data_IF_017012487654
#
_entry.id   IF_017012487654
#
_cell.length_a   1.000
_cell.length_b   1.000
_cell.length_c   1.000
_cell.angle_alpha   90.00
_cell.angle_beta   90.00
_cell.angle_gamma   90.00
#
_symmetry.space_group_name_H-M   'P 1'
#
loop_
_entity.id
_entity.type
_entity.pdbx_description
1 polymer ?
#
# COMPACT_ATOMS: atom_id res chain seq x y z
N UNK A 1 -12.29 3.42 -17.49
CA UNK A 1 -11.99 4.77 -17.67
C UNK A 1 -13.00 5.44 -17.17
N UNK A 2 -13.06 6.83 -16.44
CA UNK A 2 -14.47 7.54 -15.91
C UNK A 2 -15.27 7.11 -14.40
N UNK A 3 -14.50 6.84 -13.69
CA UNK A 3 -15.15 6.80 -12.17
C UNK A 3 -14.28 7.33 -11.14
N UNK A 4 -13.58 8.03 -11.73
CA UNK A 4 -11.91 8.43 -10.78
C UNK A 4 -12.54 10.00 -10.29
N UNK A 5 -13.31 10.48 -10.46
CA UNK A 5 -13.64 11.71 -10.63
C UNK A 5 -14.87 12.75 -9.82
N UNK A 6 -15.60 12.33 -8.16
CA UNK A 6 -16.43 13.13 -7.84
C UNK A 6 -16.70 13.31 -5.85
N UNK A 7 -15.75 13.06 -5.54
CA UNK A 7 -15.97 13.55 -3.64
C UNK A 7 -15.02 14.17 -3.79
N UNK A 8 -13.93 14.87 -4.48
CA UNK A 8 -13.22 16.33 -4.43
C UNK A 8 -14.45 17.28 -3.78
N UNK A 9 -14.44 17.49 -2.45
CA UNK A 9 -14.22 18.92 -1.88
C UNK A 9 -14.94 18.67 -0.93
N UNK A 10 -13.97 18.66 0.43
CA UNK A 10 -14.55 19.44 1.46
C UNK A 10 -13.17 19.37 2.30
N UNK A 11 -12.75 20.72 2.16
CA UNK A 11 -11.67 21.65 3.74
C UNK A 11 -10.63 21.15 4.40
N UNK A 12 -9.70 21.63 4.39
CA UNK A 12 -8.50 22.08 5.03
C UNK A 12 -8.60 22.01 6.29
N UNK A 13 -7.91 21.39 7.69
CA UNK A 13 -7.17 21.78 8.42
C UNK A 13 -6.87 20.69 9.74
N UNK A 14 -5.94 20.56 10.02
CA UNK A 14 -4.60 21.19 10.88
C UNK A 14 -4.00 20.66 11.40
N UNK A 15 -2.31 20.36 11.94
CA UNK A 15 -1.55 20.37 12.61
C UNK A 15 -1.77 19.76 13.77
N UNK A 16 -0.69 18.02 13.36
CA UNK A 16 0.29 17.68 14.21
C UNK A 16 0.07 18.60 16.01
N UNK A 17 0.07 16.93 16.62
CA UNK A 17 0.52 17.34 18.01
C UNK A 17 1.07 15.95 18.62
N UNK A 18 2.23 16.15 19.30
CA UNK A 18 3.18 14.99 19.76
C UNK A 18 2.92 14.30 21.14
N UNK A 19 2.95 12.78 20.98
CA UNK A 19 3.24 11.58 22.22
C UNK A 19 4.04 10.75 22.03
N UNK A 20 4.95 10.33 22.49
CA UNK A 20 5.95 9.22 22.53
C UNK A 20 5.04 8.34 23.54
N UNK A 21 5.72 7.19 22.83
CA UNK A 21 4.63 5.79 23.50
C UNK A 21 3.74 5.52 22.47
N UNK A 22 3.98 4.15 22.05
CA UNK A 22 3.13 3.63 20.67
C UNK A 22 1.62 3.50 21.67
N UNK A 23 0.70 3.68 21.26
CA UNK A 23 -0.78 3.56 21.75
C UNK A 23 -1.02 1.98 21.39
N UNK A 24 -2.06 1.95 22.53
CA UNK A 24 -2.39 0.11 22.08
C UNK A 24 -3.25 0.08 20.65
N UNK A 25 -3.69 0.50 19.74
CA UNK A 25 -4.10 0.18 18.41
C UNK A 25 -2.57 0.27 18.10
N UNK A 26 -1.72 0.77 18.17
CA UNK A 26 -0.24 1.03 17.11
C UNK A 26 0.29 -0.27 18.02
N UNK A 27 -0.09 -0.57 19.06
CA UNK A 27 1.04 -2.09 19.69
C UNK A 27 0.11 -2.76 18.82
N UNK A 28 -1.20 -3.04 18.51
CA UNK A 28 -1.91 -3.95 17.56
C UNK A 28 -1.46 -4.02 16.64
N UNK A 29 -1.38 -3.06 15.46
CA UNK A 29 -0.49 -2.22 14.22
C UNK A 29 0.61 -3.39 13.61
N UNK A 30 1.73 -2.93 15.32
CA UNK A 30 2.60 -3.88 14.68
C UNK A 30 2.70 -5.17 14.33
N UNK A 31 3.98 -5.20 13.59
CA UNK A 31 4.20 -6.36 12.62
C UNK A 31 3.84 -6.64 10.97
N UNK A 32 3.73 -7.40 10.68
CA UNK A 32 3.50 -7.68 9.07
C UNK A 32 1.96 -8.19 8.58
N UNK A 33 1.05 -7.35 7.80
CA UNK A 33 0.10 -7.57 7.46
C UNK A 33 -0.48 -7.79 5.83
N UNK A 34 -0.91 -8.53 5.38
CA UNK A 34 -0.97 -9.16 4.09
C UNK A 34 -2.39 -8.86 3.36
N UNK A 35 -3.09 -8.80 2.52
CA UNK A 35 -3.93 -9.02 1.71
C UNK A 35 -4.08 -9.32 0.22
N UNK A 36 -4.66 -10.26 -0.40
CA UNK A 36 -4.43 -10.50 -1.59
C UNK A 36 -5.89 -10.31 -2.56
N UNK A 37 -5.78 -9.44 -3.94
CA UNK A 37 -6.73 -9.03 -4.37
C UNK A 37 -6.72 -9.58 -6.09
N UNK A 38 -7.86 -10.38 -6.33
CA UNK A 38 -7.73 -10.79 -7.40
C UNK A 38 -8.38 -9.82 -9.04
N UNK A 39 -7.87 -9.61 -9.98
CA UNK A 39 -8.85 -8.71 -10.49
C UNK A 39 -8.20 -8.63 -12.29
N UNK A 40 -9.20 -9.08 -12.96
CA UNK A 40 -8.92 -9.31 -14.67
C UNK A 40 -7.93 -10.41 -15.16
N UNK A 41 -7.61 -11.01 -13.88
CA UNK A 41 -6.67 -12.44 -14.34
C UNK A 41 -5.40 -12.16 -13.38
N UNK A 42 -4.92 -10.79 -12.97
CA UNK A 42 -4.11 -10.28 -12.17
C UNK A 42 -4.55 -10.70 -10.36
N UNK A 43 -3.00 -11.07 -9.96
CA UNK A 43 -2.98 -11.03 -8.69
C UNK A 43 -2.38 -10.57 -7.55
N UNK A 44 -2.71 -9.23 -7.38
CA UNK A 44 -2.13 -8.35 -6.12
C UNK A 44 -2.24 -8.83 -5.11
N UNK A 45 -0.68 -8.96 -4.46
CA UNK A 45 -0.53 -9.34 -2.75
C UNK A 45 0.37 -8.29 -2.15
N UNK A 46 -0.55 -7.41 -1.54
CA UNK A 46 0.05 -6.12 -0.37
C UNK A 46 0.37 -6.66 0.77
N UNK A 47 0.95 -6.13 1.02
CA UNK A 47 2.20 -6.23 2.79
C UNK A 47 2.36 -5.37 2.94
N UNK A 48 2.11 -4.94 4.18
CA UNK A 48 2.00 -3.87 5.07
C UNK A 48 3.08 -4.25 6.16
N UNK A 49 4.59 -3.79 6.46
CA UNK A 49 4.98 -4.12 7.79
C UNK A 49 4.91 -2.59 8.65
N UNK A 50 4.74 -3.20 9.74
CA UNK A 50 4.07 -1.88 10.57
C UNK A 50 5.14 -1.88 12.04
N UNK A 51 6.05 -0.99 12.08
CA UNK A 51 7.11 -0.85 13.28
C UNK A 51 6.39 0.35 14.03
N UNK A 52 5.72 -0.45 15.13
CA UNK A 52 5.25 0.68 16.55
C UNK A 52 6.39 1.25 17.57
N UNK A 53 7.84 0.94 17.10
CA UNK A 53 9.43 1.46 18.15
C UNK A 53 9.44 2.92 17.43
N UNK A 54 9.64 2.62 16.21
CA UNK A 54 10.24 3.56 15.09
C UNK A 54 8.79 4.49 14.24
N UNK A 55 7.72 4.18 14.46
CA UNK A 55 6.87 4.98 13.64
C UNK A 55 6.87 4.37 12.07
N UNK A 56 8.01 3.28 11.27
CA UNK A 56 8.04 3.43 10.11
C UNK A 56 6.93 2.44 9.29
N UNK A 57 6.84 2.55 8.48
CA UNK A 57 6.09 1.36 7.41
C UNK A 57 7.02 1.23 6.42
N UNK A 58 6.67 -0.04 5.66
CA UNK A 58 7.16 -0.74 4.05
C UNK A 58 5.75 -1.11 3.48
N UNK A 59 5.34 -0.71 2.53
CA UNK A 59 4.68 -1.26 1.57
C UNK A 59 5.41 -2.22 0.05
N UNK A 60 4.85 -3.23 0.40
CA UNK A 60 4.95 -4.30 -0.66
C UNK A 60 4.01 -4.89 -1.51
N UNK A 61 4.16 -4.59 -2.49
CA UNK A 61 3.00 -5.03 -3.96
C UNK A 61 3.59 -5.69 -4.43
N UNK A 62 3.17 -7.22 -4.69
CA UNK A 62 3.73 -8.25 -5.65
C UNK A 62 2.11 -8.69 -6.95
N UNK A 63 2.91 -8.09 -7.88
CA UNK A 63 1.90 -8.12 -9.22
C UNK A 63 2.34 -9.48 -9.71
N UNK A 64 1.18 -10.38 -9.93
CA UNK A 64 1.48 -11.69 -10.73
C UNK A 64 0.58 -11.74 -11.55
N UNK A 65 0.23 -12.88 -12.80
CA UNK A 65 -0.35 -13.11 -13.17
C UNK A 65 -0.51 -14.39 -14.06
N UNK A 66 -1.28 -15.14 -13.43
CA UNK A 66 -1.06 -16.77 -14.46
C UNK A 66 -0.30 -17.48 -13.58
N UNK A 67 -0.02 -17.38 -12.19
CA UNK A 67 1.07 -18.12 -11.84
C UNK A 67 2.56 -17.79 -11.60
N UNK A 68 2.85 -16.26 -12.84
CA UNK A 68 3.74 -16.12 -12.96
C UNK A 68 4.01 -14.77 -12.49
N UNK A 69 5.31 -14.20 -11.54
CA UNK A 69 5.66 -12.94 -10.71
C UNK A 69 5.66 -12.55 -11.92
N UNK A 70 5.61 -11.31 -11.85
CA UNK A 70 5.72 -10.05 -12.80
C UNK A 70 6.76 -8.91 -12.29
N UNK A 71 6.08 -8.31 -10.86
CA UNK A 71 6.82 -7.26 -10.40
C UNK A 71 6.75 -7.15 -9.05
N UNK A 72 7.27 -6.47 -8.34
CA UNK A 72 7.48 -5.96 -6.58
C UNK A 72 7.52 -4.32 -7.02
N UNK A 73 6.61 -3.59 -6.15
CA UNK A 73 6.85 -2.78 -6.12
C UNK A 73 6.96 -2.49 -4.21
N UNK A 74 7.95 -1.58 -3.79
CA UNK A 74 8.32 -1.11 -2.18
C UNK A 74 8.12 0.11 -2.16
N UNK A 75 7.59 0.75 -1.10
CA UNK A 75 7.57 1.72 -0.78
C UNK A 75 8.06 1.61 0.83
N UNK A 76 8.79 3.00 1.30
CA UNK A 76 8.96 2.91 2.36
C UNK A 76 8.56 4.76 2.94
N UNK A 77 8.05 4.31 4.38
CA UNK A 77 6.77 5.46 5.14
C UNK A 77 7.40 5.59 6.55
N UNK A 78 6.31 6.62 6.84
CA UNK A 78 6.15 6.60 7.91
C UNK A 78 4.19 6.55 8.47
N UNK A 79 3.91 6.18 9.75
CA UNK A 79 2.65 5.94 10.18
C UNK A 79 2.33 6.22 11.54
N UNK A 80 0.93 5.98 11.74
CA UNK A 80 0.66 6.50 12.72
C UNK A 80 -0.73 5.97 12.76
N UNK A 81 -1.04 5.76 14.24
CA UNK A 81 -2.66 5.55 14.31
C UNK A 81 -3.58 5.62 15.43
N UNK A 82 -4.60 5.88 15.36
CA UNK A 82 -5.89 6.22 16.33
C UNK A 82 -6.42 4.87 16.89
N UNK A 83 -7.18 4.89 17.41
CA UNK A 83 -8.06 3.68 18.16
C UNK A 83 -9.23 3.79 16.26
N UNK A 84 -9.53 4.63 15.84
CA UNK A 84 -10.55 5.00 14.59
C UNK A 84 -9.52 4.32 13.00
N UNK A 85 -8.34 5.08 12.63
CA UNK A 85 -7.65 5.50 11.84
C UNK A 85 -6.28 4.79 11.84
N UNK A 86 -5.75 4.74 10.85
CA UNK A 86 -4.40 4.59 10.55
C UNK A 86 -4.27 6.18 9.70
N UNK A 87 -3.06 6.86 9.77
CA UNK A 87 -2.25 7.36 8.75
C UNK A 87 -1.37 6.97 8.08
N UNK A 88 -0.98 6.85 7.15
CA UNK A 88 0.15 6.46 6.82
C UNK A 88 0.79 8.11 5.52
N UNK A 89 2.00 7.80 5.24
CA UNK A 89 3.25 8.91 4.91
C UNK A 89 4.08 8.00 4.32
N UNK A 90 3.89 8.22 2.88
CA UNK A 90 5.29 7.46 2.26
C UNK A 90 6.62 8.52 1.57
N UNK A 91 7.23 8.00 1.72
CA UNK A 91 8.25 8.61 0.94
C UNK A 91 8.54 8.28 -0.73
N UNK A 92 8.12 9.81 -1.80
CA UNK A 92 7.77 9.56 -2.73
C UNK A 92 9.38 9.36 -3.31
N UNK A 93 10.06 9.48 -2.51
CA UNK A 93 12.03 9.34 -2.53
C UNK A 93 12.38 7.90 -2.77
N UNK A 94 11.88 7.58 -2.08
CA UNK A 94 12.05 5.55 -1.04
C UNK A 94 11.11 4.77 -2.09
N UNK A 95 10.61 5.08 -3.22
CA UNK A 95 9.30 4.20 -3.75
C UNK A 95 10.92 3.19 -4.92
N UNK A 96 10.60 1.81 -4.81
CA UNK A 96 11.14 1.02 -6.15
C UNK A 96 10.07 0.01 -6.52
N UNK A 97 10.47 0.03 -8.12
CA UNK A 97 9.67 -1.20 -9.35
C UNK A 97 10.97 -2.03 -9.68
N UNK A 98 10.67 -3.61 -9.26
CA UNK A 98 11.36 -4.40 -9.74
C UNK A 98 10.63 -5.22 -10.30
N UNK A 99 11.25 -5.65 -11.71
CA UNK A 99 10.52 -6.62 -12.48
C UNK A 99 11.03 -8.54 -12.31
N UNK A 100 10.69 -8.92 -12.45
CA UNK A 100 10.91 -10.61 -12.15
C UNK A 100 11.55 -10.77 -13.13
N UNK A 101 12.79 -11.77 -13.25
CA UNK A 101 13.32 -12.21 -14.81
C UNK A 101 12.31 -12.73 -15.57
N UNK A 102 10.96 -12.99 -15.05
CA UNK A 102 10.40 -14.04 -15.97
C UNK A 102 10.01 -13.13 -17.39
N UNK A 103 9.75 -12.11 -16.26
CA UNK A 103 8.36 -10.97 -17.57
C UNK A 103 9.95 -10.49 -17.78
N UNK A 104 11.03 -10.02 -17.60
CA UNK A 104 12.19 -9.04 -18.47
C UNK A 104 12.64 -9.82 -19.75
N UNK A 105 12.75 -11.47 -19.74
CA UNK A 105 12.99 -12.18 -20.71
C UNK A 105 11.37 -12.00 -21.50
N UNK A 106 10.11 -11.82 -21.33
CA UNK A 106 9.44 -11.89 -22.45
C UNK A 106 9.11 -10.20 -22.54
N UNK A 107 9.58 -9.35 -21.92
CA UNK A 107 9.60 -7.84 -22.84
C UNK A 107 10.65 -7.83 -23.53
N UNK A 108 11.83 -8.27 -23.68
CA UNK A 108 12.65 -8.91 -24.25
C UNK A 108 12.19 -9.52 -25.99
N UNK A 109 12.15 -10.43 -25.26
CA UNK A 109 11.53 -11.11 -26.84
C UNK A 109 10.50 -10.29 -27.47
N UNK A 110 9.54 -9.18 -27.26
CA UNK A 110 8.12 -8.79 -27.36
C UNK A 110 8.78 -7.30 -28.01
N UNK A 111 10.23 -6.75 -27.85
CA UNK A 111 10.49 -5.69 -28.04
C UNK A 111 9.68 -4.51 -26.96
N UNK A 112 9.36 -4.93 -26.27
CA UNK A 112 9.15 -3.88 -24.88
C UNK A 112 10.03 -3.17 -24.24
N UNK A 113 9.71 -1.97 -23.86
CA UNK A 113 10.61 -0.94 -23.02
C UNK A 113 10.32 -1.27 -22.05
N UNK A 114 11.18 -1.71 -20.72
CA UNK A 114 10.53 -2.07 -19.48
C UNK A 114 11.25 -0.40 -18.53
N UNK A 115 12.01 -0.22 -19.44
CA UNK A 115 12.28 1.64 -18.59
C UNK A 115 11.16 2.35 -18.48
N UNK A 116 10.73 2.86 -19.64
CA UNK A 116 9.31 3.22 -20.07
C UNK A 116 8.20 2.59 -18.62
N UNK A 117 8.05 1.55 -18.97
CA UNK A 117 6.86 0.72 -18.10
C UNK A 117 7.21 1.27 -16.87
N UNK A 118 8.68 1.01 -15.84
CA UNK A 118 9.24 1.54 -14.82
C UNK A 118 8.46 2.89 -14.38
N UNK A 119 8.90 3.85 -15.25
CA UNK A 119 8.96 5.00 -15.18
C UNK A 119 7.51 5.32 -14.98
N UNK A 120 6.61 4.77 -15.75
CA UNK A 120 5.13 4.90 -15.92
C UNK A 120 4.42 4.48 -14.49
N UNK A 121 4.49 3.34 -14.26
CA UNK A 121 4.55 2.51 -13.14
C UNK A 121 4.43 3.44 -11.94
N UNK A 122 5.62 3.76 -11.75
CA UNK A 122 5.95 4.79 -10.24
C UNK A 122 5.24 6.05 -10.96
N UNK A 123 4.95 6.95 -11.94
CA UNK A 123 4.56 7.87 -12.21
C UNK A 123 2.98 7.82 -11.58
N UNK A 124 2.04 6.67 -12.36
CA UNK A 124 1.04 6.27 -11.60
C UNK A 124 0.98 6.02 -10.33
N UNK A 125 1.72 4.98 -9.81
CA UNK A 125 2.01 4.40 -7.97
C UNK A 125 1.95 6.16 -7.38
N UNK A 126 2.58 6.81 -7.85
CA UNK A 126 3.13 7.94 -6.39
C UNK A 126 1.78 9.18 -6.53
N UNK A 127 0.65 9.01 -7.80
CA UNK A 127 -0.18 9.51 -7.75
C UNK A 127 -1.01 9.40 -6.67
N UNK A 128 -1.59 7.80 -7.07
CA UNK A 128 -2.34 7.05 -6.13
C UNK A 128 -2.22 7.16 -4.37
N UNK A 129 -0.85 7.25 -4.49
CA UNK A 129 0.12 6.98 -2.74
C UNK A 129 -0.26 8.33 -2.21
N UNK A 130 -0.07 9.87 -3.01
CA UNK A 130 -0.57 10.85 -2.49
C UNK A 130 -2.24 10.86 -2.48
N UNK A 131 -2.68 10.37 -2.14
CA UNK A 131 -4.63 10.38 -1.88
C UNK A 131 -4.30 9.13 -1.09
N UNK A 132 -3.36 8.31 -0.46
CA UNK A 132 -3.45 7.71 0.56
C UNK A 132 -3.12 8.14 1.72
N UNK A 133 -3.62 8.69 2.57
CA UNK A 133 -3.27 9.99 3.30
C UNK A 133 -3.71 9.23 4.54
N UNK A 134 -4.92 8.35 4.77
CA UNK A 134 -5.80 8.43 5.69
C UNK A 134 -6.70 7.12 5.63
N UNK A 135 -6.85 5.54 6.88
CA UNK A 135 -7.97 4.54 6.11
C UNK A 135 -8.13 4.58 7.40
N UNK A 136 -9.86 3.84 7.46
CA UNK A 136 -10.99 4.30 8.42
C UNK A 136 -10.53 2.80 8.93
N UNK A 137 -10.53 2.47 10.41
CA UNK A 137 -10.47 0.58 10.80
C UNK A 137 -11.86 0.18 11.08
N UNK A 138 -11.78 -0.40 10.48
CA UNK A 138 -13.67 -0.69 10.86
C UNK A 138 -13.60 -1.98 12.26
N UNK A 139 -12.54 -3.04 12.20
CA UNK A 139 -11.95 -4.13 12.79
C UNK A 139 -10.40 -4.18 13.12
N UNK A 140 -10.56 -4.54 14.18
CA UNK A 140 -9.07 -5.00 14.61
C UNK A 140 -8.65 -6.10 15.29
N UNK A 141 -8.29 -6.97 14.91
CA UNK A 141 -8.34 -8.51 16.11
C UNK A 141 -6.46 -8.83 16.16
N UNK A 142 -6.25 -9.94 16.83
CA UNK A 142 -4.77 -10.33 17.11
C UNK A 142 -4.26 -10.94 15.51
N UNK A 143 -5.39 -11.15 14.59
CA UNK A 143 -5.18 -11.83 13.47
C UNK A 143 -5.58 -11.24 12.08
N UNK A 144 -6.56 -10.46 12.10
CA UNK A 144 -7.12 -9.25 11.24
C UNK A 144 -7.11 -8.19 11.41
N UNK A 145 -6.84 -7.42 10.10
CA UNK A 145 -7.11 -5.99 10.48
C UNK A 145 -8.32 -5.87 9.03
N UNK A 146 -9.63 -5.05 9.65
CA UNK A 146 -10.32 -4.34 8.19
C UNK A 146 -10.10 -2.90 8.07
N UNK A 147 -9.86 -2.54 7.33
CA UNK A 147 -9.93 -1.17 6.69
C UNK A 147 -10.83 -0.60 6.17
N UNK A 148 -11.40 0.26 5.22
CA UNK A 148 -12.69 0.47 4.92
C UNK A 148 -12.34 1.70 3.41
N UNK A 149 -12.32 0.91 2.62
CA UNK A 149 -11.27 1.93 1.30
C UNK A 149 -13.07 2.05 0.10
N UNK A 150 -12.73 3.14 0.32
CA UNK A 150 -14.51 3.98 -0.27
C UNK A 150 -15.07 3.36 0.32
N UNK A 151 -16.49 2.56 -0.90
CA UNK A 151 -17.68 1.44 -0.48
C UNK A 151 -17.37 0.55 -0.06
N UNK A 152 -16.15 -0.21 0.25
CA UNK A 152 -15.86 -1.49 0.65
C UNK A 152 -14.96 -1.64 1.80
N UNK A 153 -14.85 -2.90 2.32
CA UNK A 153 -14.08 -3.05 2.97
C UNK A 153 -12.90 -4.41 2.28
N UNK A 154 -11.41 -3.62 3.01
CA UNK A 154 -10.51 -4.90 2.82
C UNK A 154 -9.90 -5.20 3.96
N UNK A 155 -10.16 -6.35 4.10
CA UNK A 155 -9.17 -7.12 5.50
C UNK A 155 -8.32 -7.79 4.70
N UNK A 156 -7.14 -7.20 5.50
CA UNK A 156 -5.90 -8.07 5.64
C UNK A 156 -5.51 -8.88 6.61
N UNK A 157 -4.82 -10.02 6.71
CA UNK A 157 -4.14 -11.21 7.77
C UNK A 157 -2.86 -11.08 8.37
N UNK A 158 -2.69 -11.33 9.19
CA UNK A 158 -1.06 -11.28 10.18
C UNK A 158 -0.26 -12.36 9.47
N UNK A 159 0.70 -11.72 9.16
CA UNK A 159 1.87 -12.43 8.64
C UNK A 159 2.45 -13.07 9.46
N UNK A 160 3.02 -14.20 10.18
CA UNK A 160 3.26 -14.97 11.43
C UNK A 160 4.83 -14.96 10.70
#
# INVERSE_FOLDING_TARGET
MKKVLFSLLTLIAMVAMTACGSNDTEKKLNGKWQTTLTESGQQLTMTWDLNADTHKALLSINVGMEGTDMMTMDFKGSWKASAEKITFSIDDNDCSVTFADSFKQLADASGIDLKEIEEQTLAEFKKELAGMAEEEIVEITDDTLTVKEDHSNITFNRVK
#
